data_IF_897835453088
#
_entry.id   IF_897835453088
#
_cell.length_a   1.000
_cell.length_b   1.000
_cell.length_c   1.000
_cell.angle_alpha   90.00
_cell.angle_beta   90.00
_cell.angle_gamma   90.00
#
_symmetry.space_group_name_H-M   'P 1'
#
loop_
_entity.id
_entity.type
_entity.pdbx_description
1 polymer ?
#
# COMPACT_ATOMS: atom_id res chain seq x y z
N UNK A 1 11.88 -25.01 3.65
CA UNK A 1 11.64 -23.86 2.03
C UNK A 1 9.97 -23.20 2.34
N UNK A 2 10.27 -22.01 1.77
CA UNK A 2 8.83 -21.39 2.04
C UNK A 2 8.75 -20.30 1.96
N UNK A 3 7.43 -19.29 1.10
CA UNK A 3 7.03 -17.77 1.54
C UNK A 3 6.92 -17.39 -0.06
N UNK A 4 6.77 -15.91 -0.11
CA UNK A 4 6.09 -15.66 -1.00
C UNK A 4 7.01 -14.86 -2.43
N UNK A 5 7.15 -15.68 -3.27
CA UNK A 5 8.07 -15.06 -4.81
C UNK A 5 7.97 -14.15 -5.26
N UNK A 6 6.64 -13.57 -4.71
CA UNK A 6 6.43 -12.50 -5.52
C UNK A 6 4.54 -11.74 -4.82
N UNK A 7 5.11 -10.64 -4.86
CA UNK A 7 4.42 -9.46 -4.21
C UNK A 7 3.46 -8.89 -5.50
N UNK A 8 2.28 -8.84 -5.64
CA UNK A 8 1.33 -7.61 -6.60
C UNK A 8 1.11 -6.89 -5.71
N UNK A 9 1.19 -5.65 -5.45
CA UNK A 9 0.77 -4.48 -4.99
C UNK A 9 0.25 -3.28 -5.45
N UNK A 10 -1.09 -3.36 -4.79
CA UNK A 10 -1.42 -1.33 -5.47
C UNK A 10 -1.25 -0.68 -4.59
N UNK A 11 -1.49 0.33 -4.97
CA UNK A 11 -1.22 1.78 -3.69
C UNK A 11 -2.21 2.74 -3.25
N UNK A 12 -2.56 2.59 -2.05
CA UNK A 12 -3.35 3.48 -1.39
C UNK A 12 -3.25 4.97 -1.92
N UNK A 13 -4.07 6.03 -1.87
CA UNK A 13 -4.06 7.75 -2.04
C UNK A 13 -3.36 8.11 -1.13
N UNK A 14 -3.23 7.40 0.30
CA UNK A 14 -2.41 7.76 1.29
C UNK A 14 -0.98 7.41 1.50
N UNK A 15 -1.04 6.32 0.68
CA UNK A 15 0.49 6.02 0.76
C UNK A 15 0.21 3.90 1.04
N UNK A 16 -0.72 3.57 1.48
CA UNK A 16 -1.21 2.10 2.18
C UNK A 16 -0.33 1.28 1.11
N UNK A 17 -0.30 0.07 1.70
CA UNK A 17 -0.51 -1.01 1.07
C UNK A 17 -1.02 -2.21 1.44
N UNK A 18 -1.69 -2.91 1.12
CA UNK A 18 -2.56 -3.76 1.69
C UNK A 18 -3.72 -2.95 2.43
N UNK A 19 -4.06 -2.94 3.94
CA UNK A 19 -4.80 -2.49 4.64
C UNK A 19 -3.78 -1.74 5.97
N UNK A 20 -2.31 -1.77 4.98
CA UNK A 20 -1.62 -1.05 6.18
C UNK A 20 -1.65 0.41 6.28
N UNK A 21 -2.55 1.13 6.65
CA UNK A 21 -2.94 2.36 6.95
C UNK A 21 -1.40 3.32 7.45
N UNK A 22 -1.02 4.40 7.29
CA UNK A 22 -0.49 5.10 7.74
C UNK A 22 -0.30 5.15 9.63
N UNK A 23 1.09 4.77 9.97
CA UNK A 23 1.55 4.71 11.54
C UNK A 23 1.85 3.17 11.54
N UNK A 24 1.11 2.39 10.70
CA UNK A 24 1.51 0.72 10.82
C UNK A 24 2.94 0.27 11.43
N UNK A 25 3.26 -0.12 12.11
CA UNK A 25 4.50 -0.43 12.74
C UNK A 25 5.25 -0.96 10.86
N UNK A 26 6.33 -0.78 11.04
CA UNK A 26 7.38 -1.62 9.70
C UNK A 26 7.43 -2.77 9.68
N UNK A 27 7.54 -3.71 11.10
CA UNK A 27 7.76 -4.98 11.23
C UNK A 27 6.42 -5.93 11.52
N UNK A 28 5.48 -5.02 11.31
CA UNK A 28 4.28 -5.66 11.60
C UNK A 28 3.90 -6.78 10.63
N UNK A 29 3.29 -8.14 11.02
CA UNK A 29 3.12 -9.23 10.95
C UNK A 29 1.45 -8.98 10.32
N UNK A 30 0.81 -10.08 9.96
CA UNK A 30 -0.63 -10.56 9.59
C UNK A 30 -1.55 -10.07 10.74
N UNK A 31 -2.20 -8.90 10.62
CA UNK A 31 -3.48 -9.12 12.44
C UNK A 31 -4.64 -8.41 11.44
N UNK A 32 -5.48 -8.53 12.85
CA UNK A 32 -6.86 -7.70 12.09
C UNK A 32 -6.72 -6.11 12.37
N UNK A 33 -7.26 -5.66 11.34
CA UNK A 33 -7.03 -4.10 11.63
C UNK A 33 -8.53 -3.79 10.83
N UNK A 34 -8.48 -2.76 11.81
CA UNK A 34 -10.19 -1.88 11.21
C UNK A 34 -9.47 -0.77 10.40
N UNK A 35 -10.34 -0.95 9.28
CA UNK A 35 -10.00 -0.15 7.83
C UNK A 35 -10.29 1.67 8.42
N UNK A 36 -9.77 2.13 7.32
CA UNK A 36 -9.95 3.76 7.76
C UNK A 36 -10.85 4.00 6.89
N UNK A 37 -11.59 5.00 7.49
CA UNK A 37 -13.10 5.88 6.67
C UNK A 37 -13.29 5.93 5.17
N UNK A 38 -11.77 6.24 4.90
CA UNK A 38 -11.75 6.58 3.54
C UNK A 38 -11.63 5.25 2.59
N UNK A 39 -10.96 4.43 3.29
CA UNK A 39 -11.19 2.79 2.89
C UNK A 39 -12.50 2.14 2.72
N UNK A 40 -13.51 2.41 4.05
CA UNK A 40 -14.46 2.09 4.09
C UNK A 40 -15.52 2.81 2.89
N UNK A 41 -15.33 4.00 2.32
CA UNK A 41 -16.30 5.11 1.25
C UNK A 41 -15.80 4.56 0.08
N UNK A 42 -14.58 4.18 -0.30
CA UNK A 42 -14.09 3.21 -1.16
C UNK A 42 -14.37 2.41 -1.42
N UNK A 43 -15.05 1.07 -0.82
CA UNK A 43 -15.14 0.04 -1.19
C UNK A 43 -16.72 -0.02 -0.78
N UNK A 44 -17.64 1.13 -0.09
CA UNK A 44 -19.06 0.86 -0.03
C UNK A 44 -19.52 1.17 -1.46
N UNK A 45 -19.13 1.08 -2.30
CA UNK A 45 -19.58 1.06 -3.67
C UNK A 45 -19.46 -0.20 -4.50
N UNK A 46 -19.47 -1.64 -3.75
CA UNK A 46 -19.47 -2.65 -3.85
C UNK A 46 -20.80 -3.43 -3.00
N UNK A 47 -21.17 -3.17 -2.05
CA UNK A 47 -22.10 -3.58 -1.09
C UNK A 47 -23.59 -2.51 -1.31
N UNK A 48 -24.65 -3.22 -1.84
CA UNK A 48 -25.60 -2.94 -1.39
C UNK A 48 -26.07 -1.74 -0.32
N UNK A 49 -25.90 -1.94 0.65
CA UNK A 49 -25.92 -1.11 1.76
C UNK A 49 -24.62 -0.44 1.96
N UNK A 50 -24.11 0.42 2.72
CA UNK A 50 -23.07 0.84 2.87
C UNK A 50 -22.27 0.80 4.69
N UNK A 51 -22.99 0.17 5.15
CA UNK A 51 -23.36 -0.59 6.63
C UNK A 51 -22.86 -1.89 6.64
N UNK A 52 -23.06 -2.44 5.62
CA UNK A 52 -22.86 -3.61 5.09
C UNK A 52 -20.86 -3.84 4.79
N UNK A 53 -20.60 -2.95 4.56
CA UNK A 53 -19.11 -2.46 4.63
C UNK A 53 -18.68 -3.11 5.93
N UNK A 54 -17.92 -4.43 5.75
CA UNK A 54 -17.18 -4.86 7.35
C UNK A 54 -16.42 -3.97 8.15
N UNK A 55 -16.86 -3.97 9.41
CA UNK A 55 -15.80 -3.07 10.39
C UNK A 55 -14.58 -3.64 10.64
N UNK A 56 -14.07 -4.59 10.13
CA UNK A 56 -12.67 -4.95 10.27
C UNK A 56 -12.08 -5.97 9.13
N UNK A 57 -11.08 -6.02 9.13
CA UNK A 57 -9.98 -6.97 7.84
C UNK A 57 -8.93 -7.67 8.59
N UNK A 58 -8.98 -8.82 7.72
CA UNK A 58 -7.47 -9.54 8.01
C UNK A 58 -6.62 -9.28 7.15
N UNK A 59 -5.20 -8.29 7.15
CA UNK A 59 -4.82 -7.84 6.23
C UNK A 59 -3.02 -8.41 6.66
N UNK A 60 -2.00 -8.74 5.51
CA UNK A 60 -0.70 -8.97 5.94
C UNK A 60 -0.08 -7.90 6.50
N UNK A 61 1.09 -7.83 6.91
CA UNK A 61 2.03 -6.80 7.87
C UNK A 61 2.55 -6.17 6.72
N UNK A 62 3.56 -4.64 7.04
CA UNK A 62 4.50 -4.45 6.43
C UNK A 62 5.67 -5.85 6.60
N UNK A 63 5.87 -5.99 7.79
CA UNK A 63 7.26 -6.85 7.84
C UNK A 63 6.81 -8.42 7.12
N UNK A 64 5.56 -8.67 7.08
CA UNK A 64 4.89 -9.78 6.00
C UNK A 64 5.34 -9.76 4.30
N UNK A 65 5.07 -8.54 4.46
CA UNK A 65 5.24 -7.97 2.86
C UNK A 65 7.04 -7.99 2.45
N UNK A 66 7.35 -7.18 3.19
CA UNK A 66 8.86 -7.02 3.40
C UNK A 66 9.76 -8.48 3.26
N UNK A 67 9.23 -9.63 4.21
CA UNK A 67 9.76 -10.79 3.77
C UNK A 67 9.33 -11.67 2.32
N UNK A 68 8.99 -11.41 1.25
CA UNK A 68 8.76 -11.82 0.21
C UNK A 68 10.19 -11.66 -0.48
N UNK A 69 10.02 -12.66 -1.56
CA UNK A 69 11.20 -12.28 -2.55
C UNK A 69 11.28 -11.27 -3.48
N UNK A 70 10.45 -11.09 -3.63
CA UNK A 70 10.22 -9.87 -5.23
C UNK A 70 8.80 -9.00 -4.50
N UNK A 71 8.62 -8.19 -4.83
CA UNK A 71 8.04 -6.70 -5.27
C UNK A 71 7.80 -5.81 -6.40
N UNK A 72 6.12 -6.24 -7.26
CA UNK A 72 5.75 -5.38 -7.69
C UNK A 72 4.50 -4.52 -7.44
N UNK A 73 4.66 -3.17 -7.19
CA UNK A 73 3.59 -1.94 -6.62
C UNK A 73 3.14 -1.25 -8.16
N UNK A 74 2.26 -1.83 -8.11
CA UNK A 74 1.45 -0.87 -9.36
C UNK A 74 0.63 0.36 -8.77
N UNK A 75 0.57 1.44 -9.66
CA UNK A 75 -0.17 2.55 -9.85
C UNK A 75 -0.67 3.66 -10.89
N UNK A 76 -1.42 3.88 -11.12
CA UNK A 76 -2.44 4.69 -12.16
C UNK A 76 -3.21 5.50 -12.33
N UNK A 77 -2.89 6.83 -12.91
CA UNK A 77 -3.99 7.68 -12.49
C UNK A 77 -3.52 9.05 -11.44
N UNK A 78 -3.63 10.21 -11.98
CA UNK A 78 -3.21 10.83 -11.68
C UNK A 78 -3.58 11.22 -10.10
N UNK A 79 -4.60 11.11 -9.43
CA UNK A 79 -5.05 10.95 -8.16
C UNK A 79 -4.16 9.93 -6.87
N UNK A 80 -2.70 9.32 -7.76
CA UNK A 80 -2.34 8.43 -6.97
C UNK A 80 -0.61 9.83 -7.08
N UNK A 81 -0.33 10.56 -7.94
CA UNK A 81 1.07 11.23 -8.13
C UNK A 81 1.27 11.85 -7.07
N UNK A 82 0.73 12.30 -5.74
CA UNK A 82 1.79 12.65 -4.24
C UNK A 82 1.97 11.21 -3.46
N UNK A 83 1.18 10.40 -3.46
CA UNK A 83 1.07 9.31 -2.64
C UNK A 83 2.68 8.56 -3.50
N UNK A 84 2.58 8.37 -4.82
CA UNK A 84 3.83 8.30 -5.29
C UNK A 84 5.09 8.49 -5.21
N UNK A 85 4.79 10.23 -5.09
CA UNK A 85 5.98 10.64 -4.79
C UNK A 85 7.04 10.45 -3.50
N UNK A 86 5.68 10.51 -2.22
CA UNK A 86 5.86 10.25 -1.51
C UNK A 86 6.64 8.88 -0.93
N UNK A 87 5.98 7.74 -1.88
CA UNK A 87 6.47 6.58 -1.74
C UNK A 87 7.97 6.17 -2.51
N UNK A 88 8.48 6.99 -3.49
CA UNK A 88 9.79 7.10 -4.30
C UNK A 88 10.65 7.59 -3.82
N UNK A 89 10.40 8.83 -3.82
CA UNK A 89 11.22 9.81 -3.04
C UNK A 89 11.07 10.54 -1.43
N UNK A 90 10.19 10.16 -0.97
CA UNK A 90 9.80 10.59 0.10
C UNK A 90 11.12 9.67 1.05
N UNK A 91 10.89 10.33 2.63
CA UNK A 91 11.68 9.48 3.88
C UNK A 91 11.16 7.97 4.02
N UNK A 92 11.28 7.33 4.13
CA UNK A 92 11.76 5.44 4.74
C UNK A 92 10.69 6.07 5.88
N UNK A 93 9.27 5.86 5.80
CA UNK A 93 8.47 5.82 7.32
C UNK A 93 7.30 5.24 7.15
N UNK A 94 6.61 5.12 8.38
CA UNK A 94 5.58 4.22 8.72
C UNK A 94 4.27 5.40 8.23
N UNK A 95 4.73 6.60 8.32
CA UNK A 95 3.60 7.77 8.14
C UNK A 95 3.04 7.57 6.75
N UNK A 96 4.27 6.93 5.72
CA UNK A 96 3.85 6.06 4.28
C UNK A 96 3.99 4.93 4.04
N UNK A 97 3.44 3.77 4.38
CA UNK A 97 3.95 2.31 4.67
C UNK A 97 4.74 2.11 3.15
N UNK A 98 4.33 2.32 1.78
CA UNK A 98 4.91 2.17 0.73
C UNK A 98 6.00 2.67 0.50
N UNK A 99 6.66 3.72 1.18
CA UNK A 99 7.75 4.12 1.04
C UNK A 99 9.34 3.42 2.31
N UNK A 100 8.34 2.29 2.82
CA UNK A 100 9.76 1.71 3.14
C UNK A 100 9.93 0.19 2.29
N UNK A 101 8.89 0.12 0.97
CA UNK A 101 9.42 -0.84 0.17
C UNK A 101 10.92 -0.38 -0.48
N UNK A 102 11.13 1.00 -0.26
CA UNK A 102 12.61 1.45 -0.56
C UNK A 102 13.68 0.33 -0.05
N UNK A 103 13.53 0.03 1.33
CA UNK A 103 14.38 -0.69 1.46
C UNK A 103 14.34 -1.99 1.39
N UNK A 104 13.31 -2.93 0.11
CA UNK A 104 13.81 -4.29 -0.16
C UNK A 104 14.54 -4.49 -1.70
N UNK A 105 15.18 -5.04 -1.33
CA UNK A 105 16.26 -5.28 -2.57
C UNK A 105 15.80 -5.75 -4.00
N UNK A 106 14.46 -5.80 -3.96
CA UNK A 106 13.96 -6.56 -5.31
C UNK A 106 12.67 -6.02 -5.19
N UNK A 107 12.25 -4.07 -5.25
CA UNK A 107 11.32 -3.73 -5.48
C UNK A 107 10.94 -3.10 -7.00
N UNK A 108 10.17 -3.15 -7.36
CA UNK A 108 9.91 -2.42 -8.62
C UNK A 108 8.61 -1.43 -8.71
N UNK A 109 8.73 -0.40 -8.84
CA UNK A 109 7.41 0.40 -8.73
C UNK A 109 6.90 0.56 -10.74
N UNK A 110 6.05 0.19 -11.06
CA UNK A 110 5.34 0.36 -12.47
C UNK A 110 4.32 1.48 -12.16
N UNK A 111 4.28 2.24 -12.89
CA UNK A 111 4.28 3.48 -12.72
C UNK A 111 3.41 4.28 -14.24
N UNK A 112 1.92 4.38 -14.24
CA UNK A 112 1.68 5.36 -15.92
C UNK A 112 2.93 6.75 -15.57
N UNK A 113 2.20 7.45 -16.22
CA UNK A 113 2.71 8.49 -16.79
C UNK A 113 1.85 9.64 -15.97
N UNK A 114 0.50 9.16 -15.48
CA UNK A 114 -0.21 10.70 -14.97
C UNK A 114 0.14 10.59 -13.27
N UNK A 115 0.64 8.68 -12.97
CA UNK A 115 1.36 8.62 -11.57
C UNK A 115 2.52 9.28 -11.29
N UNK A 116 2.96 9.39 -12.62
CA UNK A 116 4.23 9.31 -12.34
C UNK A 116 4.69 11.08 -11.78
N UNK A 117 3.86 11.62 -12.45
CA UNK A 117 3.90 13.23 -13.39
C UNK A 117 4.53 13.85 -12.03
N UNK A 118 4.79 13.44 -10.50
CA UNK A 118 5.12 14.07 -9.54
C UNK A 118 6.48 14.11 -9.17
N UNK A 119 7.28 13.06 -9.85
CA UNK A 119 8.46 12.31 -9.54
C UNK A 119 9.80 13.58 -10.07
N UNK A 120 10.59 13.94 -9.73
CA UNK A 120 11.81 14.28 -9.92
C UNK A 120 12.72 13.82 -11.36
N UNK A 121 12.98 14.22 -12.34
CA UNK A 121 13.73 13.65 -13.23
C UNK A 121 14.94 12.92 -12.66
#
# INVERSE_FOLDING_TARGET
>A
MGGVDLWLLGLGGNGHIAFNEPGSASDSRSRVVTPHPETVAANSRHFADPSEVPAQGLSVGVGTIMDGRKIVLIATGAHKAEAVARAVQGPRTPACPASLLQDHAACTFMLDRAAARGLSA
#
